data_IF_884359928126
#
_entry.id   IF_884359928126
#
_cell.length_a   1.000
_cell.length_b   1.000
_cell.length_c   1.000
_cell.angle_alpha   90.00
_cell.angle_beta   90.00
_cell.angle_gamma   90.00
#
_symmetry.space_group_name_H-M   'P 1'
#
loop_
_entity.id
_entity.type
_entity.pdbx_description
1 polymer ?
#
# COMPACT_ATOMS: atom_id res chain seq x y z
N UNK A 1 18.16 3.99 5.66
CA UNK A 1 17.39 3.50 4.91
C UNK A 1 18.14 2.91 2.93
N UNK A 2 17.52 1.86 2.90
CA UNK A 2 17.78 1.05 1.90
C UNK A 2 15.88 0.97 1.11
N UNK A 3 15.70 0.78 -0.36
CA UNK A 3 14.44 1.06 -1.33
C UNK A 3 14.27 -0.67 -0.61
N UNK A 4 14.41 -1.98 -0.03
CA UNK A 4 13.83 -2.76 0.25
C UNK A 4 13.31 -2.75 1.77
N UNK A 5 13.93 -1.81 2.69
CA UNK A 5 13.27 -1.49 4.33
C UNK A 5 12.63 -0.54 3.98
N UNK A 6 11.97 0.22 2.96
CA UNK A 6 11.25 1.13 2.78
C UNK A 6 9.98 0.46 2.50
N UNK A 7 10.13 -0.74 1.56
CA UNK A 7 8.88 -1.61 0.80
C UNK A 7 8.01 -2.48 2.00
N UNK A 8 9.07 -3.18 2.82
CA UNK A 8 8.79 -3.35 4.02
C UNK A 8 7.86 -2.51 5.17
N UNK A 9 8.66 -1.56 5.59
CA UNK A 9 8.07 -0.55 6.31
C UNK A 9 6.41 -0.30 5.32
N UNK A 10 6.85 0.26 4.47
CA UNK A 10 5.50 0.72 3.58
C UNK A 10 3.96 -0.39 3.83
N UNK A 11 4.31 -2.04 3.24
CA UNK A 11 3.56 -2.41 3.26
C UNK A 11 2.95 -3.07 4.83
N UNK A 12 3.45 -2.72 5.75
CA UNK A 12 3.64 -2.84 7.23
C UNK A 12 2.71 -2.04 7.34
N UNK A 13 2.92 -0.54 7.30
CA UNK A 13 1.87 0.41 7.53
C UNK A 13 0.58 0.38 6.41
N UNK A 14 0.26 0.09 5.03
CA UNK A 14 -0.51 0.03 4.55
C UNK A 14 -1.46 -1.18 4.89
N UNK A 15 -0.86 -2.02 5.32
CA UNK A 15 -1.69 -3.69 6.19
C UNK A 15 -2.37 -2.83 7.40
N UNK A 16 -1.47 -2.73 8.60
CA UNK A 16 -2.07 -2.65 9.90
C UNK A 16 -2.10 -1.47 10.71
N UNK A 17 -1.79 -0.33 9.54
CA UNK A 17 -2.26 0.93 10.23
C UNK A 17 -3.54 1.31 9.60
N UNK A 18 -3.43 1.12 8.10
CA UNK A 18 -4.51 1.63 7.02
C UNK A 18 -5.63 0.74 6.67
N UNK A 19 -5.39 -0.54 6.91
CA UNK A 19 -6.24 -1.90 6.64
C UNK A 19 -6.64 -1.91 5.38
N UNK A 20 -5.80 -1.85 4.01
CA UNK A 20 -5.98 -2.42 2.79
C UNK A 20 -5.29 -3.34 2.61
N UNK A 21 -6.27 -4.22 1.62
CA UNK A 21 -6.18 -5.37 1.51
C UNK A 21 -4.76 -6.23 0.82
N UNK A 22 -4.63 -6.81 1.58
CA UNK A 22 -2.83 -7.35 1.23
C UNK A 22 -2.70 -7.65 -0.72
N UNK A 23 -3.47 -7.97 -0.95
CA UNK A 23 -3.48 -7.90 -2.63
C UNK A 23 -3.24 -6.36 -3.08
N UNK A 24 -3.52 -5.80 -3.11
CA UNK A 24 -3.53 -4.55 -3.48
C UNK A 24 -2.34 -3.41 -3.36
N UNK A 25 -1.99 -4.19 -1.90
CA UNK A 25 -0.01 -3.60 -1.97
C UNK A 25 0.54 -4.12 -2.51
N UNK A 26 0.48 -5.49 -2.33
CA UNK A 26 1.11 -6.37 -2.88
C UNK A 26 1.24 -5.62 -4.66
N UNK A 27 0.17 -5.90 -5.64
CA UNK A 27 0.24 -5.20 -7.13
C UNK A 27 0.97 -3.53 -6.81
N UNK A 28 0.92 -2.91 -5.79
CA UNK A 28 1.23 -1.75 -6.16
C UNK A 28 2.99 -1.90 -6.08
N UNK A 29 3.48 -2.41 -5.13
CA UNK A 29 5.03 -3.05 -4.47
C UNK A 29 5.95 -3.84 -5.81
N UNK A 30 4.76 -4.00 -7.29
CA UNK A 30 5.10 -4.79 -8.03
C UNK A 30 5.68 -6.41 -7.63
N UNK A 31 5.11 -6.59 -6.95
CA UNK A 31 5.20 -8.46 -6.61
C UNK A 31 4.13 -9.19 -7.35
N UNK A 32 4.99 -10.23 -6.90
CA UNK A 32 4.03 -11.23 -7.82
C UNK A 32 2.93 -12.19 -7.54
N UNK A 33 1.71 -12.09 -7.14
CA UNK A 33 0.59 -12.31 -6.19
C UNK A 33 0.19 -13.19 -6.97
N UNK A 34 0.79 -14.50 -5.70
CA UNK A 34 0.03 -15.54 -5.86
C UNK A 34 -1.33 -16.27 -5.99
N UNK A 35 -2.39 -16.12 -7.04
CA UNK A 35 -3.74 -15.89 -7.27
C UNK A 35 -4.22 -17.80 -7.01
N UNK A 36 -4.46 -17.30 -5.24
CA UNK A 36 -4.95 -18.92 -5.19
C UNK A 36 -6.41 -20.14 -5.67
N UNK A 37 -7.20 -18.91 -6.26
CA UNK A 37 -8.10 -19.02 -7.07
C UNK A 37 -8.32 -19.06 -8.96
N UNK A 38 -7.16 -19.12 -9.58
CA UNK A 38 -6.77 -19.04 -10.38
C UNK A 38 -6.80 -17.65 -11.33
N UNK A 39 -6.37 -18.02 -12.42
CA UNK A 39 -6.20 -16.32 -13.78
C UNK A 39 -7.66 -15.90 -13.85
N UNK A 40 -8.60 -16.20 -12.80
CA UNK A 40 -9.90 -15.38 -12.84
C UNK A 40 -10.10 -14.29 -12.54
N UNK A 41 -9.45 -13.89 -11.00
CA UNK A 41 -9.42 -12.91 -10.34
C UNK A 41 -8.50 -12.06 -10.56
N UNK A 42 -7.74 -12.25 -11.15
CA UNK A 42 -6.57 -11.10 -11.69
C UNK A 42 -6.26 -10.06 -12.71
N UNK A 43 -7.82 -10.01 -13.14
CA UNK A 43 -8.13 -9.74 -14.60
C UNK A 43 -8.19 -7.67 -14.46
N UNK A 44 -8.29 -7.67 -12.86
CA UNK A 44 -8.38 -6.29 -12.76
C UNK A 44 -7.08 -5.94 -12.29
N UNK A 45 -6.81 -4.72 -12.40
CA UNK A 45 -5.31 -3.95 -11.96
C UNK A 45 -5.81 -3.38 -10.46
N UNK A 46 -6.92 -3.25 -10.03
CA UNK A 46 -7.35 -2.64 -9.01
C UNK A 46 -7.08 -1.65 -8.98
N UNK A 47 -6.86 -0.35 -10.21
CA UNK A 47 -6.41 0.66 -10.35
C UNK A 47 -7.31 1.74 -9.56
N UNK A 48 -8.32 1.52 -9.17
CA UNK A 48 -9.56 2.33 -8.38
C UNK A 48 -9.23 2.25 -7.08
N UNK A 49 -9.03 1.25 -6.67
CA UNK A 49 -8.51 1.00 -5.10
C UNK A 49 -7.19 1.49 -4.62
N UNK A 50 -6.31 1.28 -5.78
CA UNK A 50 -4.77 1.35 -5.91
C UNK A 50 -4.59 2.70 -5.53
N UNK A 51 -5.29 3.45 -6.29
CA UNK A 51 -5.21 4.77 -6.16
C UNK A 51 -6.08 5.63 -4.78
N UNK A 52 -7.25 5.16 -4.56
CA UNK A 52 -7.93 5.09 -3.05
C UNK A 52 -6.39 4.79 -1.64
N UNK A 53 -5.61 3.81 -1.93
CA UNK A 53 -4.81 3.72 -0.91
C UNK A 53 -3.47 4.40 -1.10
N UNK A 54 -3.24 4.86 -1.77
CA UNK A 54 -2.21 6.05 -2.66
C UNK A 54 -2.75 7.23 -2.57
N UNK A 55 -3.73 7.44 -2.06
CA UNK A 55 -3.82 8.92 -1.56
C UNK A 55 -3.94 8.80 -0.09
N UNK A 56 -4.51 8.09 1.01
CA UNK A 56 -4.85 7.45 2.09
C UNK A 56 -3.47 7.65 2.70
N UNK A 57 -2.35 6.65 1.52
CA UNK A 57 -1.00 6.52 2.44
C UNK A 57 -0.74 8.47 2.21
N UNK A 58 -0.74 9.04 1.06
CA UNK A 58 -0.72 10.41 1.06
C UNK A 58 -0.53 11.23 2.07
N UNK A 59 -1.87 11.10 2.73
CA UNK A 59 -2.74 12.44 3.65
C UNK A 59 -2.13 11.25 4.69
N UNK A 60 -1.70 10.34 5.27
CA UNK A 60 -0.78 9.80 6.52
C UNK A 60 0.53 10.45 6.26
N UNK A 61 1.21 10.38 5.17
CA UNK A 61 2.57 11.38 5.61
C UNK A 61 2.05 12.77 6.05
N UNK A 62 1.25 13.45 5.26
CA UNK A 62 1.06 14.39 5.64
C UNK A 62 0.84 15.08 7.08
N UNK A 63 -0.25 13.99 7.34
CA UNK A 63 -0.41 14.18 9.20
C UNK A 63 0.61 14.00 10.00
N UNK A 64 1.22 12.78 10.12
CA UNK A 64 2.84 13.04 10.12
C UNK A 64 3.85 14.09 10.57
N UNK A 65 3.93 14.33 8.85
CA UNK A 65 4.40 15.55 8.52
C UNK A 65 3.83 17.11 9.51
N UNK A 66 2.73 17.01 9.91
CA UNK A 66 1.80 18.68 10.05
C UNK A 66 2.29 17.97 11.81
N UNK A 67 1.98 17.07 11.87
CA UNK A 67 2.51 16.32 13.67
C UNK A 67 3.13 16.90 14.27
N UNK A 68 4.63 16.68 13.58
CA UNK A 68 5.93 16.80 13.76
C UNK A 68 6.55 18.45 13.41
N UNK A 69 5.37 19.36 13.03
CA UNK A 69 5.46 20.80 13.08
C UNK A 69 5.21 21.76 13.95
N UNK A 70 4.85 20.93 15.51
CA UNK A 70 3.89 21.49 16.13
C UNK A 70 4.35 21.48 17.43
N UNK A 71 5.70 20.86 17.64
CA UNK A 71 6.49 20.84 18.92
C UNK A 71 8.02 21.78 18.56
#
# INVERSE_FOLDING_TARGET
MTGHGFRAMARTILDEVLGFRPDYIEHQLAHAVRDPNGRAYNRTAHLTERRKMMQAWADYLDSLRTEGQTT
#
